data_IF_898247927670
#
_entry.id   IF_898247927670
#
_cell.length_a   1.000
_cell.length_b   1.000
_cell.length_c   1.000
_cell.angle_alpha   90.00
_cell.angle_beta   90.00
_cell.angle_gamma   90.00
#
_symmetry.space_group_name_H-M   'P 1'
#
loop_
_entity.id
_entity.type
_entity.pdbx_description
1 polymer ?
#
# COMPACT_ATOMS: atom_id res chain seq x y z
N UNK A 1 -16.34 -51.00 -7.67
CA UNK A 1 -17.14 -50.67 -6.29
C UNK A 1 -16.88 -51.06 -4.95
N UNK A 2 -16.42 -52.33 -4.87
CA UNK A 2 -16.33 -52.68 -3.22
C UNK A 2 -14.99 -52.27 -2.72
N UNK A 3 -14.05 -51.62 -3.74
CA UNK A 3 -12.64 -50.78 -2.93
C UNK A 3 -13.16 -50.12 -1.98
N UNK A 4 -13.98 -48.73 -2.50
CA UNK A 4 -13.88 -47.93 -1.69
C UNK A 4 -14.67 -48.06 -0.38
N UNK A 5 -16.17 -49.15 -0.27
CA UNK A 5 -16.53 -49.22 0.57
C UNK A 5 -15.50 -49.85 1.64
N UNK A 6 -14.46 -50.90 1.13
CA UNK A 6 -13.59 -51.49 2.17
C UNK A 6 -12.77 -50.81 2.56
N UNK A 7 -12.06 -49.53 1.98
CA UNK A 7 -11.63 -48.19 2.50
C UNK A 7 -11.67 -47.68 3.97
N UNK A 8 -13.27 -47.65 2.99
CA UNK A 8 -14.44 -46.62 4.46
C UNK A 8 -14.48 -47.20 5.74
N UNK A 9 -14.38 -48.67 4.98
CA UNK A 9 -14.67 -49.38 6.80
C UNK A 9 -13.59 -49.88 7.28
N UNK A 10 -12.58 -49.71 7.02
CA UNK A 10 -11.12 -50.14 7.51
C UNK A 10 -10.51 -48.53 8.14
N UNK A 11 -10.86 -47.37 7.64
CA UNK A 11 -10.67 -45.78 8.37
C UNK A 11 -11.49 -45.78 9.49
N UNK A 12 -12.90 -46.56 9.73
CA UNK A 12 -13.52 -46.33 10.55
C UNK A 12 -12.78 -47.61 11.72
N UNK A 13 -12.17 -48.40 11.38
CA UNK A 13 -11.65 -49.62 12.17
C UNK A 13 -10.41 -48.80 12.93
N UNK A 14 -9.61 -48.05 12.82
CA UNK A 14 -8.58 -47.38 13.53
C UNK A 14 -9.02 -45.75 13.68
N UNK A 15 -9.30 -45.35 14.55
CA UNK A 15 -9.99 -44.15 14.58
C UNK A 15 -9.21 -43.03 14.91
N UNK A 16 -8.05 -43.57 16.12
CA UNK A 16 -6.39 -42.72 16.31
C UNK A 16 -5.76 -42.46 14.96
N UNK A 17 -5.51 -43.34 14.40
CA UNK A 17 -4.47 -43.26 13.49
C UNK A 17 -5.54 -42.13 12.02
N UNK A 18 -6.63 -42.37 12.09
CA UNK A 18 -7.20 -41.85 10.95
C UNK A 18 -7.25 -40.40 10.97
N UNK A 19 -7.89 -39.69 12.52
CA UNK A 19 -7.95 -38.52 13.16
C UNK A 19 -6.81 -38.37 12.92
N UNK A 20 -5.28 -38.32 13.24
CA UNK A 20 -4.33 -38.08 13.40
C UNK A 20 -3.65 -37.84 11.72
N UNK A 21 -4.02 -38.55 10.61
CA UNK A 21 -3.53 -38.37 9.14
C UNK A 21 -4.53 -37.22 8.91
N UNK A 22 -6.01 -37.52 8.98
CA UNK A 22 -6.78 -35.74 8.90
C UNK A 22 -6.22 -34.95 9.22
N UNK A 23 -6.07 -34.96 10.48
CA UNK A 23 -5.43 -33.58 10.67
C UNK A 23 -4.00 -32.61 10.66
N UNK A 24 -3.44 -34.15 10.37
CA UNK A 24 -1.79 -33.52 9.77
C UNK A 24 -1.67 -33.38 8.22
N UNK A 25 -3.04 -34.01 7.39
CA UNK A 25 -3.06 -33.24 6.51
C UNK A 25 -3.99 -32.19 6.09
N UNK A 26 -5.15 -32.12 7.03
CA UNK A 26 -5.61 -30.47 6.75
C UNK A 26 -4.95 -29.67 6.83
N UNK A 27 -4.02 -29.41 8.04
CA UNK A 27 -3.00 -28.52 8.80
C UNK A 27 -1.80 -28.00 7.25
N UNK A 28 -1.08 -29.41 6.92
CA UNK A 28 -0.22 -29.29 5.63
C UNK A 28 -0.99 -28.13 4.72
N UNK A 29 -2.46 -28.83 3.93
CA UNK A 29 -3.12 -28.30 3.31
C UNK A 29 -3.56 -26.94 3.32
N UNK A 30 -3.97 -26.60 4.81
CA UNK A 30 -4.55 -25.39 5.20
C UNK A 30 -3.37 -24.57 5.61
N UNK A 31 -2.10 -24.66 5.80
CA UNK A 31 -1.04 -23.65 5.96
C UNK A 31 -0.79 -23.36 5.18
N UNK A 32 -0.73 -24.23 3.74
CA UNK A 32 -0.05 -23.77 2.20
C UNK A 32 -1.05 -22.55 1.77
N UNK A 33 -2.47 -23.08 1.92
CA UNK A 33 -3.52 -22.09 1.17
C UNK A 33 -3.33 -21.05 1.94
N UNK A 34 -3.36 -20.56 3.56
CA UNK A 34 -3.11 -19.48 4.09
C UNK A 34 -2.10 -19.06 3.88
N UNK A 35 -0.82 -19.09 3.41
CA UNK A 35 0.47 -18.14 3.25
C UNK A 35 0.25 -17.75 2.00
N UNK A 36 -0.31 -19.04 0.88
CA UNK A 36 -0.61 -18.73 -0.66
C UNK A 36 -1.86 -17.24 -0.81
N UNK A 37 -2.88 -17.57 0.10
CA UNK A 37 -3.84 -16.35 0.29
C UNK A 37 -3.22 -15.06 0.76
N UNK A 38 -2.76 -14.84 1.88
CA UNK A 38 -2.01 -14.11 2.26
C UNK A 38 -1.05 -13.37 1.40
N UNK A 39 -0.34 -14.00 0.64
CA UNK A 39 0.88 -13.73 -0.35
C UNK A 39 -0.09 -12.83 -1.46
N UNK A 40 -1.21 -13.56 -1.81
CA UNK A 40 -2.28 -13.35 -3.23
C UNK A 40 -3.12 -12.20 -2.40
N UNK A 41 -3.19 -11.43 -1.34
CA UNK A 41 -3.89 -10.16 -0.97
C UNK A 41 -2.69 -9.25 -0.87
N UNK A 42 -1.28 -9.54 -0.31
CA UNK A 42 -0.82 -8.30 -0.02
C UNK A 42 0.40 -8.38 -1.50
N UNK A 43 0.75 -9.23 -2.19
CA UNK A 43 1.76 -8.95 -3.39
C UNK A 43 0.75 -8.81 -4.87
N UNK A 44 -0.11 -9.36 -5.06
CA UNK A 44 -1.06 -9.49 -6.34
C UNK A 44 -1.83 -8.85 -6.39
N UNK A 45 -2.54 -8.59 -5.16
CA UNK A 45 -3.91 -7.77 -5.36
C UNK A 45 -3.14 -6.76 -6.36
N UNK A 46 -3.62 -6.06 -7.53
CA UNK A 46 -3.46 -4.75 -7.81
C UNK A 46 -3.48 -3.68 -6.98
N UNK A 47 -3.15 -2.45 -6.91
CA UNK A 47 -3.74 -1.33 -6.39
C UNK A 47 -5.13 -0.91 -7.01
N UNK A 48 -5.49 -0.16 -6.15
CA UNK A 48 -7.24 0.04 -6.44
C UNK A 48 -7.46 1.16 -7.27
N UNK A 49 -6.48 1.57 -8.08
CA UNK A 49 -6.46 2.31 -9.01
C UNK A 49 -6.45 2.22 -10.18
N UNK A 50 -7.08 2.96 -11.26
CA UNK A 50 -7.14 2.89 -12.37
C UNK A 50 -6.75 2.20 -13.45
N UNK A 51 -5.01 2.39 -13.30
CA UNK A 51 -4.59 1.19 -14.41
C UNK A 51 -3.01 0.94 -13.42
N UNK A 52 -3.24 -0.36 -12.43
CA UNK A 52 -1.56 -0.50 -11.94
C UNK A 52 -0.72 -0.91 -12.66
N UNK A 53 -0.89 -1.64 -13.51
CA UNK A 53 0.50 -2.05 -14.43
C UNK A 53 0.96 -1.10 -15.32
N UNK A 54 0.69 0.41 -14.62
CA UNK A 54 1.28 1.64 -16.24
C UNK A 54 1.95 2.47 -14.82
N UNK A 55 1.60 2.31 -13.74
CA UNK A 55 2.39 3.23 -12.39
C UNK A 55 3.91 2.68 -11.97
N UNK A 56 4.82 3.30 -12.04
CA UNK A 56 6.14 3.10 -11.93
C UNK A 56 6.59 4.02 -10.96
N UNK A 57 7.83 3.48 -10.06
CA UNK A 57 8.53 4.16 -9.22
C UNK A 57 9.67 4.56 -9.53
N UNK A 58 10.30 5.72 -9.55
CA UNK A 58 11.59 6.31 -10.08
C UNK A 58 12.34 5.56 -9.42
N UNK A 59 13.77 5.35 -9.96
CA UNK A 59 14.55 5.40 -8.74
C UNK A 59 15.94 5.60 -9.84
N UNK A 60 16.67 6.29 -8.77
CA UNK A 60 18.56 7.18 -9.19
C UNK A 60 19.09 6.41 -7.73
N UNK A 61 19.54 4.80 -8.78
CA UNK A 61 20.57 4.04 -8.36
C UNK A 61 22.45 4.90 -8.10
N UNK A 62 22.80 4.81 -7.20
CA UNK A 62 24.30 5.79 -7.01
C UNK A 62 24.18 6.49 -5.64
N UNK A 63 25.63 7.25 -5.79
CA UNK A 63 25.97 8.00 -4.94
C UNK A 63 25.13 9.40 -4.89
N UNK A 64 24.22 9.49 -3.45
CA UNK A 64 23.62 10.93 -3.13
C UNK A 64 24.62 11.64 -2.42
N UNK A 65 24.98 12.64 -2.86
CA UNK A 65 25.99 13.56 -2.66
C UNK A 65 24.63 14.29 -1.35
N UNK A 66 25.58 14.83 -0.19
CA UNK A 66 24.73 15.53 1.00
C UNK A 66 23.78 14.74 1.22
N UNK A 67 23.12 15.68 2.40
CA UNK A 67 22.18 15.10 3.15
C UNK A 67 20.34 14.87 2.86
N UNK A 68 20.38 13.23 2.66
CA UNK A 68 18.93 12.62 2.24
C UNK A 68 18.74 11.91 3.22
N UNK A 69 17.19 12.10 3.21
CA UNK A 69 16.31 12.05 4.01
C UNK A 69 14.94 10.80 3.63
N UNK A 70 15.75 9.47 3.14
CA UNK A 70 14.56 8.42 3.26
C UNK A 70 13.93 7.96 4.13
N UNK A 71 12.87 7.66 4.28
CA UNK A 71 12.13 6.95 5.43
C UNK A 71 11.07 5.76 4.54
N UNK A 72 10.10 5.11 5.32
CA UNK A 72 9.06 3.81 4.91
C UNK A 72 8.62 4.18 3.78
N UNK A 73 8.83 5.51 3.19
CA UNK A 73 7.63 5.66 1.82
C UNK A 73 8.37 5.48 0.29
N UNK A 74 9.65 4.85 0.67
CA UNK A 74 10.22 4.52 -0.51
C UNK A 74 11.84 3.77 -0.13
N UNK A 75 12.72 2.66 -0.95
CA UNK A 75 13.99 3.00 -1.08
C UNK A 75 14.83 4.26 -1.42
N UNK A 76 16.05 4.17 -0.59
CA UNK A 76 16.27 5.17 -0.22
C UNK A 76 17.13 5.47 -1.95
N UNK A 77 16.94 4.28 -2.87
CA UNK A 77 17.20 4.95 -4.15
C UNK A 77 16.12 5.29 -4.88
N UNK A 78 15.13 5.38 -4.31
CA UNK A 78 13.90 6.19 -5.07
C UNK A 78 13.35 7.62 -4.55
N UNK A 79 14.53 8.43 -3.58
CA UNK A 79 14.48 9.45 -3.22
C UNK A 79 15.05 10.71 -4.15
N UNK A 80 14.53 11.76 -4.42
CA UNK A 80 14.97 12.89 -5.18
C UNK A 80 14.27 14.13 -4.10
N UNK A 81 15.22 15.13 -4.44
CA UNK A 81 14.90 16.08 -3.87
C UNK A 81 13.57 17.33 -4.78
N UNK A 82 12.97 17.97 -4.02
CA UNK A 82 11.81 18.75 -4.70
C UNK A 82 12.49 19.42 -5.82
N UNK A 83 13.65 20.07 -6.11
CA UNK A 83 13.44 20.97 -7.26
C UNK A 83 14.06 19.80 -7.99
N UNK A 84 14.55 18.69 -8.12
CA UNK A 84 14.89 17.74 -9.30
C UNK A 84 13.13 17.13 -9.26
N UNK A 85 12.26 16.60 -8.88
CA UNK A 85 11.31 16.41 -9.32
C UNK A 85 10.51 17.65 -9.75
N UNK A 86 10.64 18.79 -9.37
CA UNK A 86 9.81 20.01 -10.62
C UNK A 86 10.66 19.67 -11.89
N UNK A 87 12.08 19.57 -11.95
CA UNK A 87 12.45 19.29 -13.14
C UNK A 87 12.14 18.47 -13.92
N UNK A 88 11.98 17.00 -13.31
CA UNK A 88 11.74 15.83 -13.78
C UNK A 88 9.68 15.88 -14.54
N UNK A 89 9.37 16.57 -13.67
CA UNK A 89 7.45 17.04 -14.17
C UNK A 89 7.41 17.52 -14.68
N UNK A 90 8.62 18.93 -15.41
CA UNK A 90 8.74 19.63 -16.59
C UNK A 90 9.15 18.96 -17.64
N UNK A 91 10.23 18.24 -17.49
CA UNK A 91 11.20 17.72 -18.55
C UNK A 91 10.55 16.80 -19.27
N UNK A 92 9.68 15.92 -18.60
CA UNK A 92 9.22 14.24 -19.33
C UNK A 92 8.22 14.62 -20.24
N UNK A 93 8.16 14.05 -21.17
CA UNK A 93 7.14 13.66 -22.30
C UNK A 93 6.51 12.58 -22.30
N UNK A 94 7.02 11.22 -21.60
CA UNK A 94 6.50 10.21 -21.81
C UNK A 94 5.93 9.44 -21.00
N UNK A 95 5.44 9.91 -19.87
CA UNK A 95 4.27 9.87 -18.65
C UNK A 95 2.92 11.00 -18.68
N UNK A 96 1.87 9.91 -18.31
CA UNK A 96 0.91 11.09 -18.26
C UNK A 96 0.69 12.15 -17.41
N UNK A 97 1.39 11.60 -16.02
CA UNK A 97 2.03 12.69 -15.51
C UNK A 97 2.94 11.85 -14.25
N UNK A 98 3.79 12.57 -13.05
CA UNK A 98 4.74 12.63 -12.01
C UNK A 98 3.87 12.61 -10.72
N UNK A 99 3.93 12.01 -10.15
CA UNK A 99 3.69 12.22 -8.52
C UNK A 99 4.20 12.30 -7.66
N UNK A 100 5.12 12.62 -6.56
CA UNK A 100 5.61 12.81 -5.45
C UNK A 100 5.15 12.34 -4.33
N UNK A 101 5.18 11.53 -3.10
CA UNK A 101 4.94 11.71 -1.97
C UNK A 101 6.40 11.55 -0.80
N UNK A 102 6.04 12.38 0.32
CA UNK A 102 6.88 11.80 1.21
C UNK A 102 6.36 11.57 2.79
N UNK A 103 6.87 10.84 3.64
CA UNK A 103 6.17 10.28 4.70
C UNK A 103 6.48 11.22 6.11
N UNK A 104 5.52 11.65 7.25
CA UNK A 104 6.17 12.58 7.79
C UNK A 104 5.58 12.18 9.17
N UNK A 105 5.84 11.84 10.30
CA UNK A 105 5.60 12.54 11.77
C UNK A 105 5.04 13.60 12.27
N UNK A 106 3.69 13.60 12.59
CA UNK A 106 3.05 14.64 12.89
C UNK A 106 2.44 14.65 14.38
N UNK A 107 2.53 15.71 14.98
CA UNK A 107 1.01 15.13 16.80
C UNK A 107 -0.20 16.37 16.20
N UNK A 108 -1.36 14.90 15.93
CA UNK A 108 -2.72 15.87 15.22
C UNK A 108 -3.23 16.27 16.61
N UNK A 109 -3.69 17.75 17.02
CA UNK A 109 -4.83 18.00 17.46
C UNK A 109 -6.17 18.33 17.54
N UNK A 110 -6.95 17.58 18.04
CA UNK A 110 -8.03 18.05 17.87
C UNK A 110 -9.54 17.70 18.49
N UNK A 111 -10.29 18.60 19.51
CA UNK A 111 -11.39 18.57 20.08
C UNK A 111 -10.85 18.48 21.68
N UNK A 112 -9.30 18.79 22.01
CA UNK A 112 -8.66 18.87 22.91
C UNK A 112 -7.54 17.68 23.53
N UNK A 113 -7.93 16.98 22.38
CA UNK A 113 -6.77 15.64 22.33
C UNK A 113 -6.01 16.31 21.41
N UNK A 114 -4.68 15.30 21.84
CA UNK A 114 -3.24 15.48 20.98
C UNK A 114 -3.06 13.90 21.05
N UNK A 115 -2.98 13.44 19.72
CA UNK A 115 -2.65 12.33 19.31
C UNK A 115 -1.22 12.00 18.07
N UNK A 116 -0.18 11.19 18.66
CA UNK A 116 0.74 11.13 17.70
C UNK A 116 0.22 10.50 16.11
N UNK A 117 0.62 10.90 15.19
CA UNK A 117 0.20 10.17 13.86
C UNK A 117 1.36 10.52 12.62
N UNK A 118 1.25 9.98 11.34
CA UNK A 118 1.62 10.43 10.55
C UNK A 118 1.10 10.64 9.37
N UNK A 119 1.47 11.85 8.83
CA UNK A 119 0.95 12.20 7.52
C UNK A 119 2.04 11.78 6.13
N UNK A 120 1.24 12.15 4.82
CA UNK A 120 1.41 12.08 3.66
C UNK A 120 1.66 13.32 3.17
N UNK A 121 3.06 14.09 2.64
CA UNK A 121 3.05 15.07 2.31
C UNK A 121 2.92 14.43 0.36
N UNK A 122 2.56 15.53 -0.38
CA UNK A 122 1.91 14.79 -1.97
C UNK A 122 2.19 16.31 -2.39
N UNK A 123 2.47 15.70 -3.45
CA UNK A 123 2.49 16.62 -4.85
C UNK A 123 1.09 16.99 -5.16
N UNK A 124 0.59 18.08 -6.10
CA UNK A 124 -0.89 18.51 -6.38
C UNK A 124 -1.15 17.28 -7.76
N UNK A 125 0.47 16.40 -7.92
CA UNK A 125 -0.51 15.69 -8.80
C UNK A 125 -0.96 13.86 -8.57
N UNK A 126 -0.50 14.31 -7.23
CA UNK A 126 -0.49 12.72 -6.80
C UNK A 126 -2.56 12.12 -6.76
N UNK A 127 -3.37 12.84 -6.67
CA UNK A 127 -3.92 12.20 -7.03
C UNK A 127 -4.81 11.43 -8.32
N UNK A 128 -4.91 12.83 -9.04
CA UNK A 128 -4.88 12.73 -10.21
C UNK A 128 -4.34 11.83 -11.04
N UNK A 129 -3.30 11.07 -10.86
CA UNK A 129 -2.40 10.79 -11.67
C UNK A 129 -3.16 9.05 -11.36
N UNK A 130 -2.99 8.57 -10.41
CA UNK A 130 -3.89 7.40 -10.35
C UNK A 130 -4.79 7.31 -10.34
N UNK A 131 -5.63 8.24 -10.64
CA UNK A 131 -7.22 8.71 -11.33
C UNK A 131 -7.83 8.15 -9.61
N UNK A 132 -7.72 8.41 -8.65
CA UNK A 132 -8.34 8.14 -7.22
C UNK A 132 -9.12 9.50 -7.36
N UNK A 133 -10.74 9.41 -6.37
CA UNK A 133 -11.45 9.79 -6.21
C UNK A 133 -11.95 10.39 -4.89
N UNK A 134 -12.07 11.05 -4.54
CA UNK A 134 -12.31 11.32 -3.29
C UNK A 134 -14.16 10.75 -2.67
N UNK A 135 -13.74 10.35 -1.44
CA UNK A 135 -15.69 10.10 -0.90
C UNK A 135 -15.88 10.84 -0.40
N UNK A 136 -15.72 11.88 0.16
CA UNK A 136 -16.28 13.48 0.24
C UNK A 136 -15.68 15.02 0.36
N UNK A 137 -15.79 15.68 -0.32
CA UNK A 137 -15.39 16.71 -0.52
C UNK A 137 -14.33 16.83 -2.20
N UNK A 138 -12.81 17.39 -1.80
CA UNK A 138 -12.12 17.74 -2.86
C UNK A 138 -10.92 16.74 -2.46
N UNK A 139 -9.99 16.29 -2.93
CA UNK A 139 -8.38 16.10 -2.83
C UNK A 139 -7.81 17.41 -3.25
N UNK A 140 -6.44 17.30 -2.86
CA UNK A 140 -5.17 18.06 -3.40
C UNK A 140 -5.15 17.85 -5.14
N UNK A 141 -5.13 19.29 -5.20
CA UNK A 141 -4.50 19.46 -6.59
C UNK A 141 -3.40 20.28 -7.09
N UNK A 142 -3.10 20.53 -8.27
CA UNK A 142 -2.24 21.69 -9.23
C UNK A 142 -2.06 22.87 -7.96
N UNK A 143 -3.43 23.12 -7.92
CA UNK A 143 -3.58 24.94 -7.32
C UNK A 143 -2.95 24.59 -5.51
N UNK A 144 -2.59 23.40 -5.33
CA UNK A 144 -2.79 23.59 -3.90
C UNK A 144 -1.15 23.00 -3.54
N UNK A 145 -0.39 22.78 -4.68
CA UNK A 145 0.95 22.88 -4.84
C UNK A 145 2.14 23.26 -5.13
N UNK A 146 1.50 24.89 -5.53
CA UNK A 146 2.08 25.53 -6.67
C UNK A 146 3.29 26.75 -5.56
N UNK A 147 3.49 26.69 -4.51
CA UNK A 147 3.98 27.68 -3.97
C UNK A 147 4.03 26.59 -2.30
N UNK A 148 5.58 26.76 -1.89
CA UNK A 148 5.98 25.85 -0.89
C UNK A 148 5.37 27.03 0.55
N UNK A 149 4.55 25.99 1.26
CA UNK A 149 4.00 26.36 2.48
C UNK A 149 2.68 27.24 2.35
N UNK A 150 1.96 27.69 1.77
CA UNK A 150 0.85 28.19 1.02
C UNK A 150 -0.02 27.45 1.44
N UNK A 151 -0.30 26.71 1.30
CA UNK A 151 -1.60 25.61 1.31
C UNK A 151 -1.68 25.26 2.25
N UNK A 152 -2.98 25.06 3.19
CA UNK A 152 -3.40 24.95 4.44
C UNK A 152 -3.97 23.98 4.41
N UNK A 153 -4.42 23.11 4.01
CA UNK A 153 -5.06 21.95 3.19
C UNK A 153 -4.93 20.93 3.51
N UNK A 154 -5.54 19.69 4.19
CA UNK A 154 -5.19 18.13 4.09
C UNK A 154 -6.54 17.37 4.20
N UNK A 155 -5.97 16.21 3.27
CA UNK A 155 -7.33 15.43 2.87
C UNK A 155 -6.81 14.08 4.10
N UNK A 156 -7.68 13.87 4.86
CA UNK A 156 -8.08 12.42 5.72
C UNK A 156 -8.05 11.31 5.06
N UNK A 157 -7.67 10.20 5.41
CA UNK A 157 -7.50 8.76 4.94
C UNK A 157 -8.85 8.33 5.67
N UNK A 158 -10.00 7.65 4.52
CA UNK A 158 -10.82 7.41 4.99
C UNK A 158 -11.09 6.39 5.96
N UNK A 159 -10.02 5.52 6.43
CA UNK A 159 -9.56 4.63 7.51
C UNK A 159 -10.04 5.40 9.34
N UNK A 160 -9.11 6.68 8.67
CA UNK A 160 -9.01 7.62 9.99
C UNK A 160 -10.09 8.22 9.94
N UNK A 161 -11.09 8.61 9.05
CA UNK A 161 -12.26 9.09 9.17
C UNK A 161 -13.18 8.45 9.90
N UNK A 162 -13.25 7.42 9.48
CA UNK A 162 -14.35 6.85 9.91
C UNK A 162 -14.13 6.18 11.43
N UNK A 163 -12.84 5.90 11.51
CA UNK A 163 -12.74 5.84 12.91
C UNK A 163 -12.70 6.90 13.90
N UNK A 164 -13.01 8.27 13.20
CA UNK A 164 -12.52 9.17 14.37
C UNK A 164 -13.79 10.04 14.35
N UNK A 165 -14.76 10.06 13.43
CA UNK A 165 -15.78 10.51 13.15
C UNK A 165 -17.16 9.84 12.81
#
# INVERSE_FOLDING_TARGET
>A
MGNLKLAFRMLFKTPFVTIVAIVSLALGIGANAAIFSLFNQMLLRPLPVQQPDRLVNFAAPGPKQGSNSCNQAGDCDTVFSYPMFRDLEKAQTTFTGIAAHRLFGANLAFGGQTLNGEGLLVSGSYFPVPGVQPALGRLLGPDDDRTVGESHVAVLSHAWWEKRF
#
